data_IF_789627821588
#
_entry.id   IF_789627821588
#
_cell.length_a   1.000
_cell.length_b   1.000
_cell.length_c   1.000
_cell.angle_alpha   90.00
_cell.angle_beta   90.00
_cell.angle_gamma   90.00
#
_symmetry.space_group_name_H-M   'P 1'
#
loop_
_entity.id
_entity.type
_entity.pdbx_description
1 polymer ?
#
# COMPACT_ATOMS: atom_id res chain seq x y z
N UNK A 1 10.58 -7.17 13.99
CA UNK A 1 9.52 -7.24 13.05
C UNK A 1 8.82 -5.99 12.37
N UNK A 2 8.53 -5.86 10.87
CA UNK A 2 7.91 -4.50 10.30
C UNK A 2 6.52 -4.90 10.58
N UNK A 3 5.89 -4.12 10.67
CA UNK A 3 4.15 -3.92 10.93
C UNK A 3 3.50 -2.33 10.27
N UNK A 4 2.00 -2.77 10.13
CA UNK A 4 1.44 -1.20 9.75
C UNK A 4 0.94 -0.87 8.63
N UNK A 5 2.02 -1.67 7.51
CA UNK A 5 2.19 -1.15 5.90
C UNK A 5 2.83 -2.23 5.39
N UNK A 6 2.66 -2.34 4.05
CA UNK A 6 3.16 -3.42 3.46
C UNK A 6 4.78 -2.62 3.44
N UNK A 7 5.79 -3.84 3.34
CA UNK A 7 7.37 -3.31 3.89
C UNK A 7 7.81 -3.63 2.34
N UNK A 8 8.14 -2.69 1.42
CA UNK A 8 9.25 -3.21 0.36
C UNK A 8 10.31 -4.05 -0.14
N UNK A 9 10.67 -4.90 -0.76
CA UNK A 9 11.85 -5.79 -0.46
C UNK A 9 13.08 -5.14 -0.32
N UNK A 10 13.24 -4.12 -0.61
CA UNK A 10 14.83 -3.45 -0.51
C UNK A 10 14.46 -2.73 0.56
N UNK A 11 13.59 -2.54 1.10
CA UNK A 11 13.57 -2.00 2.74
C UNK A 11 13.53 -3.19 3.58
N UNK A 12 13.32 -4.03 3.29
CA UNK A 12 13.08 -5.43 3.99
C UNK A 12 14.64 -6.05 4.05
N UNK A 13 15.32 -6.36 2.41
CA UNK A 13 16.74 -6.69 2.67
C UNK A 13 17.74 -5.68 3.26
N UNK A 14 17.73 -4.22 3.24
CA UNK A 14 17.96 -3.23 3.89
C UNK A 14 18.19 -3.48 5.74
N UNK A 15 17.03 -3.70 6.46
CA UNK A 15 16.90 -4.09 7.73
C UNK A 15 17.30 -5.05 7.95
N UNK A 16 17.35 -6.64 7.41
CA UNK A 16 17.78 -7.49 7.52
C UNK A 16 19.07 -7.60 7.73
N UNK A 17 20.00 -7.08 6.22
CA UNK A 17 21.45 -7.25 6.40
C UNK A 17 21.95 -5.96 7.55
N UNK A 18 21.56 -4.26 7.45
CA UNK A 18 22.21 -3.71 7.99
C UNK A 18 21.84 -3.70 9.80
N UNK A 19 20.58 -4.18 10.23
CA UNK A 19 19.78 -3.73 11.74
C UNK A 19 20.31 -5.68 11.69
N UNK A 20 19.56 -6.20 11.20
CA UNK A 20 19.29 -7.90 11.67
C UNK A 20 20.96 -8.15 11.08
N UNK A 21 21.71 -8.15 10.52
CA UNK A 21 23.26 -8.57 10.38
C UNK A 21 23.51 -9.82 9.98
N UNK A 22 21.81 -10.23 9.24
CA UNK A 22 22.08 -11.40 8.49
C UNK A 22 21.75 -12.46 9.04
N UNK A 23 21.56 -12.43 10.39
CA UNK A 23 21.64 -13.65 11.63
C UNK A 23 19.95 -13.18 12.76
N UNK A 24 18.86 -12.83 12.26
CA UNK A 24 17.63 -12.62 13.19
C UNK A 24 16.33 -12.87 12.01
N UNK A 25 15.54 -14.26 12.52
CA UNK A 25 14.22 -13.73 11.14
C UNK A 25 13.59 -12.42 11.50
N UNK A 26 14.32 -11.72 10.32
CA UNK A 26 13.25 -10.72 9.47
C UNK A 26 12.09 -10.91 9.30
N UNK A 27 10.96 -10.49 9.67
CA UNK A 27 9.17 -10.43 9.58
C UNK A 27 8.38 -9.54 9.31
N UNK A 28 7.87 -9.38 8.43
CA UNK A 28 6.26 -8.02 8.47
C UNK A 28 5.04 -8.61 8.60
N UNK A 29 4.91 -8.62 9.73
CA UNK A 29 3.82 -9.16 10.31
C UNK A 29 2.33 -8.26 9.80
N UNK A 30 0.96 -8.68 9.14
CA UNK A 30 0.49 -8.13 8.56
C UNK A 30 -1.06 -8.57 9.94
N UNK A 31 -1.86 -7.69 10.32
CA UNK A 31 -2.99 -7.64 11.27
C UNK A 31 -3.34 -6.35 11.65
N UNK A 32 -4.42 -5.43 12.15
CA UNK A 32 -5.67 -4.85 11.57
C UNK A 32 -6.38 -4.55 13.20
N UNK A 33 -6.41 -3.51 13.86
CA UNK A 33 -7.20 -3.41 14.81
C UNK A 33 -8.23 -4.30 15.56
N UNK A 34 -9.12 -4.96 14.55
CA UNK A 34 -10.34 -5.68 14.22
C UNK A 34 -9.48 -6.64 14.97
N UNK A 35 -8.63 -7.42 14.21
CA UNK A 35 -7.78 -8.57 14.60
C UNK A 35 -7.31 -9.06 16.09
N UNK A 36 -7.03 -7.62 16.70
CA UNK A 36 -6.60 -7.85 18.30
C UNK A 36 -5.07 -8.80 18.37
N UNK A 37 -4.75 -9.10 17.20
CA UNK A 37 -3.28 -9.63 17.14
C UNK A 37 -2.81 -9.84 16.02
N UNK A 38 -1.40 -10.07 15.69
CA UNK A 38 -0.88 -10.31 14.48
C UNK A 38 -1.61 -11.71 14.37
N UNK A 39 -2.20 -11.90 12.89
CA UNK A 39 -1.95 -12.93 12.10
C UNK A 39 -1.65 -13.52 10.70
N UNK A 40 -0.34 -12.66 10.36
CA UNK A 40 0.61 -13.28 9.70
C UNK A 40 1.89 -13.16 9.99
N UNK A 41 3.13 -13.74 10.09
CA UNK A 41 4.15 -13.29 9.48
C UNK A 41 5.77 -14.41 9.48
N UNK A 42 7.14 -13.85 9.23
CA UNK A 42 7.71 -14.72 9.82
C UNK A 42 7.69 -15.78 10.81
N UNK A 43 8.02 -16.50 11.55
CA UNK A 43 7.80 -16.92 12.84
C UNK A 43 9.50 -17.76 13.09
N UNK A 44 10.27 -17.15 14.25
CA UNK A 44 11.25 -17.62 14.60
C UNK A 44 11.21 -18.83 14.82
N UNK A 45 11.97 -19.23 14.55
CA UNK A 45 12.15 -21.24 14.89
C UNK A 45 11.87 -22.47 13.63
N UNK A 46 10.53 -21.39 13.18
CA UNK A 46 9.77 -22.33 11.66
C UNK A 46 10.58 -21.83 10.41
N UNK A 47 11.88 -21.49 10.62
CA UNK A 47 12.55 -21.12 9.25
C UNK A 47 12.99 -21.87 8.49
N UNK A 48 13.28 -23.41 8.97
CA UNK A 48 13.35 -24.54 8.06
C UNK A 48 11.92 -25.08 7.07
N UNK A 49 10.95 -24.67 7.97
CA UNK A 49 9.43 -25.11 7.80
C UNK A 49 8.65 -23.86 5.93
N UNK A 50 9.22 -22.74 6.66
CA UNK A 50 9.11 -21.63 6.12
C UNK A 50 9.97 -20.95 6.00
N UNK A 51 10.77 -20.77 5.10
CA UNK A 51 12.02 -19.64 4.34
C UNK A 51 11.44 -18.35 4.44
N UNK A 52 12.50 -17.36 4.93
CA UNK A 52 12.16 -16.05 4.67
C UNK A 52 12.45 -15.33 3.22
N UNK A 53 10.81 -15.37 2.86
CA UNK A 53 10.98 -14.52 1.61
C UNK A 53 10.20 -12.81 1.82
N UNK A 54 11.49 -11.94 1.05
CA UNK A 54 11.54 -11.19 1.06
C UNK A 54 10.56 -9.68 0.88
N UNK A 55 9.79 -8.98 1.82
CA UNK A 55 8.73 -8.39 1.47
C UNK A 55 7.11 -8.77 1.34
N UNK A 56 7.23 -10.45 1.82
CA UNK A 56 5.83 -11.17 2.42
C UNK A 56 5.56 -10.85 3.74
N UNK A 57 4.58 -11.02 4.08
CA UNK A 57 3.77 -10.98 5.11
C UNK A 57 3.69 -12.59 5.92
N UNK A 58 4.38 -13.68 4.92
CA UNK A 58 4.76 -14.79 5.82
C UNK A 58 3.48 -15.94 5.40
N UNK A 59 3.21 -16.41 6.45
CA UNK A 59 2.24 -17.78 6.55
C UNK A 59 1.14 -17.60 7.94
N UNK A 60 0.07 -17.60 7.62
CA UNK A 60 -1.14 -17.42 8.39
C UNK A 60 -0.25 -17.85 10.00
N UNK A 61 -0.94 -17.33 10.93
CA UNK A 61 -1.03 -17.74 12.55
C UNK A 61 -1.34 -19.24 12.02
N UNK A 62 -0.43 -20.26 13.33
CA UNK A 62 -1.23 -21.68 13.70
C UNK A 62 -2.66 -21.57 13.62
N UNK A 63 -3.44 -22.09 13.20
CA UNK A 63 -4.85 -22.30 13.67
C UNK A 63 -6.07 -20.88 12.52
N UNK A 64 -5.28 -20.14 12.70
CA UNK A 64 -6.28 -19.12 11.34
C UNK A 64 -5.83 -19.28 10.03
N UNK A 65 -6.96 -19.46 9.07
CA UNK A 65 -6.78 -19.59 7.75
C UNK A 65 -7.28 -18.07 7.35
N UNK A 66 -6.24 -17.76 6.48
CA UNK A 66 -6.87 -16.67 5.20
C UNK A 66 -6.84 -17.14 3.74
N UNK A 67 -7.51 -16.71 3.30
CA UNK A 67 -7.91 -16.86 1.56
C UNK A 67 -7.52 -15.52 0.90
N UNK A 68 -7.19 -15.42 -0.57
CA UNK A 68 -7.29 -14.54 -1.18
C UNK A 68 -8.67 -15.24 -2.52
N UNK A 69 -9.43 -14.25 -2.10
CA UNK A 69 -10.81 -14.32 -2.87
C UNK A 69 -11.00 -13.71 -4.12
N UNK A 70 -11.77 -14.21 -5.01
CA UNK A 70 -12.45 -13.11 -6.04
C UNK A 70 -13.83 -12.74 -5.70
N UNK A 71 -14.12 -11.76 -6.36
CA UNK A 71 -15.74 -10.97 -6.36
C UNK A 71 -16.95 -11.88 -5.71
N UNK A 72 -16.71 -13.03 -6.28
CA UNK A 72 -17.69 -14.22 -5.82
C UNK A 72 -17.60 -14.81 -4.49
N UNK A 73 -15.99 -14.76 -3.96
CA UNK A 73 -15.70 -15.30 -2.79
C UNK A 73 -15.26 -16.58 -3.05
N UNK A 74 -15.31 -16.62 -4.18
CA UNK A 74 -13.62 -18.40 -4.63
C UNK A 74 -12.60 -18.02 -4.38
N UNK A 75 -11.92 -18.91 -3.90
CA UNK A 75 -10.20 -18.64 -3.87
C UNK A 75 -9.39 -18.59 -5.05
N UNK A 76 -8.72 -17.25 -5.68
CA UNK A 76 -7.83 -16.62 -6.49
C UNK A 76 -7.04 -17.92 -7.15
N UNK A 77 -6.21 -18.20 -7.85
CA UNK A 77 -5.23 -19.00 -8.10
C UNK A 77 -3.88 -18.48 -7.53
N UNK A 78 -2.88 -19.30 -7.54
CA UNK A 78 -1.46 -19.00 -7.21
C UNK A 78 -1.14 -17.56 -8.23
N UNK A 79 -0.49 -16.59 -7.39
CA UNK A 79 -0.09 -15.60 -8.40
C UNK A 79 -1.28 -14.18 -8.30
N UNK A 80 -2.32 -14.60 -7.98
CA UNK A 80 -3.42 -13.86 -8.87
C UNK A 80 -4.04 -12.99 -8.04
N UNK A 81 -3.74 -11.85 -7.50
CA UNK A 81 -4.75 -10.84 -6.62
C UNK A 81 -5.90 -11.08 -6.13
N UNK A 82 -6.74 -10.77 -5.21
CA UNK A 82 -7.94 -10.70 -4.80
C UNK A 82 -8.22 -10.15 -3.39
N UNK A 83 -9.35 -10.41 -2.87
CA UNK A 83 -9.35 -9.91 -1.60
C UNK A 83 -8.93 -10.80 -0.43
N UNK A 84 -8.02 -10.30 0.67
CA UNK A 84 -7.73 -10.44 1.87
C UNK A 84 -9.12 -11.11 2.67
N UNK A 85 -9.33 -12.32 2.88
CA UNK A 85 -10.52 -12.60 4.26
C UNK A 85 -10.03 -13.85 4.82
N UNK A 86 -10.68 -14.16 6.19
CA UNK A 86 -10.12 -14.98 7.31
C UNK A 86 -11.11 -15.69 7.21
N UNK A 87 -10.80 -17.06 7.20
CA UNK A 87 -12.26 -17.98 6.73
C UNK A 87 -12.27 -19.02 8.24
N UNK A 88 -11.90 -18.88 8.91
CA UNK A 88 -11.77 -19.07 10.77
C UNK A 88 -11.99 -18.06 11.36
N UNK A 89 -12.45 -18.74 12.74
CA UNK A 89 -12.26 -17.77 13.91
C UNK A 89 -11.30 -17.86 14.36
N UNK A 90 -10.73 -16.81 15.14
CA UNK A 90 -9.78 -16.71 16.08
C UNK A 90 -9.87 -16.04 17.31
N UNK A 91 -9.31 -16.31 18.51
CA UNK A 91 -9.73 -15.83 19.75
C UNK A 91 -10.07 -14.21 19.83
N UNK A 92 -8.51 -13.58 19.46
CA UNK A 92 -8.51 -12.02 19.37
C UNK A 92 -9.62 -11.12 18.58
N UNK A 93 -10.66 -11.94 18.24
CA UNK A 93 -11.43 -11.04 16.92
C UNK A 93 -12.02 -9.97 17.32
N UNK A 94 -12.57 -8.85 17.24
CA UNK A 94 -12.87 -7.74 17.87
C UNK A 94 -14.46 -8.78 17.78
N UNK A 95 -15.91 -7.90 18.82
CA UNK A 95 -16.49 -8.58 19.00
C UNK A 95 -17.83 -8.18 18.30
N UNK A 96 -17.83 -6.79 17.91
CA UNK A 96 -18.89 -5.95 17.33
C UNK A 96 -18.01 -4.39 17.15
N UNK A 97 -18.90 -3.49 16.89
CA UNK A 97 -18.55 -1.73 16.60
C UNK A 97 -19.39 -1.32 18.03
N UNK A 98 -18.50 -0.45 18.60
CA UNK A 98 -19.61 0.22 19.85
C UNK A 98 -20.48 1.00 19.44
N UNK A 99 -21.39 0.83 20.20
CA UNK A 99 -22.97 1.36 19.68
C UNK A 99 -23.90 0.89 17.86
N UNK A 100 -22.86 0.63 17.44
CA UNK A 100 -22.91 0.11 16.09
C UNK A 100 -22.80 -1.27 15.48
N UNK A 101 -23.58 -2.52 16.08
CA UNK A 101 -23.24 -3.72 15.56
C UNK A 101 -23.89 -3.82 13.95
N UNK A 102 -25.00 -2.92 13.71
CA UNK A 102 -25.09 -3.49 12.24
C UNK A 102 -23.90 -3.02 11.28
N UNK A 103 -23.40 -2.17 11.28
CA UNK A 103 -22.13 -1.79 10.74
C UNK A 103 -21.05 -2.96 11.08
N UNK A 104 -20.39 -3.67 12.13
CA UNK A 104 -19.83 -4.28 12.25
C UNK A 104 -20.08 -5.61 11.18
N UNK A 105 -21.77 -6.14 10.93
CA UNK A 105 -21.88 -6.66 10.10
C UNK A 105 -22.10 -6.55 8.43
N UNK A 106 -22.23 -5.23 8.04
CA UNK A 106 -22.13 -4.60 6.59
C UNK A 106 -20.61 -4.48 6.27
N UNK A 107 -19.97 -4.07 7.09
CA UNK A 107 -18.17 -4.00 6.64
C UNK A 107 -17.50 -5.22 6.48
N UNK A 108 -18.09 -5.92 7.95
CA UNK A 108 -16.49 -6.93 7.98
C UNK A 108 -17.64 -8.45 7.48
N UNK A 109 -18.55 -8.46 7.11
CA UNK A 109 -19.54 -9.76 7.11
C UNK A 109 -20.21 -9.97 5.65
N UNK A 110 -20.86 -8.81 4.99
CA UNK A 110 -21.61 -8.67 3.92
C UNK A 110 -20.80 -8.96 2.48
N UNK A 111 -19.88 -8.64 2.20
CA UNK A 111 -19.28 -8.67 1.13
C UNK A 111 -19.16 -9.99 0.25
N UNK A 112 -19.05 -10.83 0.92
CA UNK A 112 -19.07 -12.62 0.16
C UNK A 112 -20.72 -13.14 0.48
N UNK A 113 -20.87 -13.20 -0.42
CA UNK A 113 -22.71 -13.21 -0.33
C UNK A 113 -22.88 -14.89 0.03
N UNK A 114 -23.60 -15.42 1.22
CA UNK A 114 -23.76 -16.53 1.13
C UNK A 114 -22.27 -17.14 2.14
N UNK A 115 -21.20 -16.54 2.67
CA UNK A 115 -20.26 -16.84 3.19
C UNK A 115 -20.36 -16.18 4.35
N UNK A 116 -19.39 -16.94 5.28
CA UNK A 116 -19.37 -16.07 6.38
C UNK A 116 -17.86 -16.35 6.77
N UNK A 117 -17.32 -15.36 5.86
CA UNK A 117 -15.59 -15.01 5.53
C UNK A 117 -15.76 -13.14 6.30
N UNK A 118 -14.94 -13.05 7.32
CA UNK A 118 -14.67 -11.94 7.72
C UNK A 118 -13.55 -11.22 6.71
N UNK A 119 -14.13 -10.26 6.00
CA UNK A 119 -13.67 -9.31 4.79
C UNK A 119 -12.78 -8.48 5.89
N UNK A 120 -11.92 -8.21 5.49
CA UNK A 120 -10.18 -7.59 5.83
C UNK A 120 -10.04 -5.86 5.13
N UNK A 121 -10.35 -5.43 4.35
CA UNK A 121 -10.32 -4.51 3.69
C UNK A 121 -8.83 -4.11 2.61
N UNK A 122 -8.25 -5.51 2.39
CA UNK A 122 -6.93 -5.70 1.84
C UNK A 122 -7.69 -6.52 0.55
N UNK A 123 -6.34 -6.28 -0.42
CA UNK A 123 -5.68 -6.73 -1.58
C UNK A 123 -4.47 -8.15 -1.38
N UNK A 124 -4.62 -8.94 -1.17
CA UNK A 124 -3.34 -9.57 -1.13
C UNK A 124 -3.34 -10.36 -2.55
N UNK A 125 -1.95 -11.29 -2.52
CA UNK A 125 -1.61 -12.70 -3.26
C UNK A 125 -0.84 -13.39 -2.75
N UNK A 126 -1.78 -14.47 -2.97
CA UNK A 126 -1.42 -15.76 -2.15
C UNK A 126 -0.24 -16.54 -3.27
N UNK A 127 1.15 -16.58 -3.07
CA UNK A 127 2.01 -17.10 -4.39
C UNK A 127 1.94 -18.80 -4.11
N UNK A 128 2.74 -19.70 -5.06
CA UNK A 128 2.94 -21.11 -5.13
C UNK A 128 2.94 -21.40 -4.04
N UNK A 129 3.94 -20.81 -3.22
CA UNK A 129 4.66 -21.57 -2.02
C UNK A 129 3.79 -21.31 -0.73
N UNK A 130 2.96 -20.60 -0.58
CA UNK A 130 1.61 -20.19 0.00
C UNK A 130 1.67 -18.74 0.85
N UNK A 131 2.69 -18.19 0.49
CA UNK A 131 3.22 -17.16 1.27
C UNK A 131 1.96 -16.21 0.65
N UNK A 132 2.02 -15.14 1.80
CA UNK A 132 0.92 -14.18 1.29
C UNK A 132 1.47 -13.03 1.14
N UNK A 133 1.05 -11.90 0.01
CA UNK A 133 1.64 -10.41 -0.34
C UNK A 133 0.78 -9.60 -0.05
N UNK A 134 0.35 -8.76 1.01
CA UNK A 134 -0.80 -8.36 1.48
C UNK A 134 -0.50 -6.55 0.82
N UNK A 135 -0.84 -6.52 -0.63
CA UNK A 135 -0.85 -5.16 -1.28
C UNK A 135 -1.57 -3.79 -0.94
N UNK A 136 -1.85 -3.63 0.19
CA UNK A 136 -2.55 -2.61 1.02
C UNK A 136 -4.11 -2.83 1.09
N UNK A 137 -4.46 -1.29 0.72
CA UNK A 137 -6.37 -1.51 1.11
C UNK A 137 -6.77 -1.60 0.01
N UNK A 138 -7.91 -2.27 -0.27
CA UNK A 138 -8.55 -2.26 -1.15
C UNK A 138 -9.24 -1.01 -1.66
N UNK A 139 -9.56 -0.31 -0.84
CA UNK A 139 -10.26 0.99 -1.12
C UNK A 139 -8.88 2.23 -1.94
N UNK A 140 -7.88 1.82 -2.00
CA UNK A 140 -6.75 2.42 -2.09
C UNK A 140 -5.85 1.63 -3.20
N UNK A 141 -7.01 1.53 -4.22
CA UNK A 141 -6.88 1.25 -5.51
C UNK A 141 -7.34 2.26 -6.83
N UNK A 142 -6.38 2.52 -7.87
CA UNK A 142 -6.63 3.11 -8.86
C UNK A 142 -7.41 2.21 -10.11
N UNK A 143 -8.34 3.19 -10.68
CA UNK A 143 -8.82 2.87 -11.71
C UNK A 143 -8.09 3.96 -13.03
N UNK A 144 -7.83 3.08 -13.46
CA UNK A 144 -6.93 3.63 -14.45
C UNK A 144 -7.37 2.99 -16.08
N UNK A 145 -7.89 3.63 -17.31
CA UNK A 145 -8.64 2.97 -18.01
C UNK A 145 -9.71 1.70 -17.99
N UNK A 146 -10.11 1.76 -17.14
CA UNK A 146 -10.97 0.09 -16.54
C UNK A 146 -10.54 -0.50 -15.85
N UNK A 147 -8.80 -0.48 -15.46
CA UNK A 147 -7.81 -1.48 -14.83
C UNK A 147 -7.99 -1.13 -13.45
N UNK A 148 -8.05 -1.94 -12.25
CA UNK A 148 -7.64 -1.36 -10.87
C UNK A 148 -6.39 -2.08 -10.83
N UNK A 149 -5.60 -1.02 -9.98
CA UNK A 149 -4.35 -0.98 -10.00
C UNK A 149 -3.51 -0.15 -8.53
N UNK A 150 -2.73 -1.27 -7.89
CA UNK A 150 -2.81 -1.22 -6.90
C UNK A 150 -2.01 0.22 -6.23
N UNK A 151 -1.90 1.10 -5.88
CA UNK A 151 -1.17 2.09 -5.12
C UNK A 151 0.30 1.88 -4.55
N UNK A 152 0.22 0.44 -3.45
CA UNK A 152 1.08 -0.07 -3.12
C UNK A 152 2.57 -0.56 -3.89
N UNK A 153 1.46 -0.91 -5.33
CA UNK A 153 2.29 -2.00 -6.15
C UNK A 153 3.31 -0.76 -6.97
N UNK A 154 2.44 0.53 -7.24
CA UNK A 154 3.20 1.90 -7.86
C UNK A 154 4.71 2.33 -6.83
N UNK A 155 4.10 2.32 -5.67
CA UNK A 155 5.07 2.65 -4.81
C UNK A 155 6.53 1.73 -4.43
N UNK A 156 5.99 0.79 -4.94
CA UNK A 156 7.05 -0.59 -4.64
C UNK A 156 7.91 -0.55 -5.82
N UNK A 157 7.14 -0.30 -7.06
CA UNK A 157 8.51 -0.15 -8.14
C UNK A 157 9.02 1.45 -7.88
N UNK A 158 8.28 2.39 -8.01
CA UNK A 158 8.99 3.55 -7.58
C UNK A 158 10.36 3.64 -6.81
N UNK A 159 10.22 2.76 -5.38
CA UNK A 159 11.63 2.75 -4.72
C UNK A 159 12.27 1.69 -5.01
N UNK A 160 12.22 0.58 -6.17
CA UNK A 160 13.41 0.18 -6.88
C UNK A 160 14.39 1.18 -7.73
N UNK A 161 14.11 2.25 -7.84
CA UNK A 161 14.72 3.58 -8.43
C UNK A 161 15.44 3.71 -7.60
N UNK A 162 16.98 4.02 -8.04
CA UNK A 162 18.18 4.26 -7.17
C UNK A 162 18.08 5.50 -6.30
N UNK A 163 17.41 6.70 -6.92
CA UNK A 163 17.38 7.80 -6.52
C UNK A 163 16.06 7.88 -5.80
N UNK A 164 14.87 7.19 -5.60
CA UNK A 164 13.95 7.13 -4.82
C UNK A 164 14.14 6.70 -3.60
N UNK A 165 13.36 7.51 -2.23
CA UNK A 165 13.39 7.10 -0.88
C UNK A 165 12.29 6.42 -0.49
N UNK A 166 11.45 7.61 -0.75
CA UNK A 166 10.02 6.84 -0.18
C UNK A 166 8.82 7.76 -1.13
N UNK A 167 7.97 6.94 -1.62
CA UNK A 167 6.93 7.56 -2.79
C UNK A 167 5.25 6.89 -1.64
N UNK A 168 4.68 8.41 -2.26
CA UNK A 168 3.05 7.98 -1.50
C UNK A 168 2.43 7.85 -3.21
N UNK A 169 1.57 6.86 -3.84
CA UNK A 169 0.63 7.23 -4.85
C UNK A 169 -1.24 7.19 -4.47
N UNK A 170 -1.60 8.68 -4.76
CA UNK A 170 -2.55 8.81 -5.29
C UNK A 170 -3.35 8.61 -6.38
N UNK A 171 -4.99 8.42 -6.93
CA UNK A 171 -5.53 8.84 -7.82
C UNK A 171 -5.83 10.38 -7.85
N UNK A 172 -5.39 10.67 -9.18
CA UNK A 172 -5.69 12.22 -10.07
C UNK A 172 -6.88 11.86 -10.95
N UNK A 173 -8.23 12.72 -10.84
CA UNK A 173 -9.13 12.41 -11.74
C UNK A 173 -8.62 12.75 -13.09
N UNK A 174 -8.74 12.09 -14.03
CA UNK A 174 -8.97 12.24 -15.50
C UNK A 174 -10.47 12.12 -16.68
N UNK A 175 -9.97 13.11 -17.16
CA UNK A 175 -11.47 12.78 -17.85
C UNK A 175 -12.00 11.37 -19.23
N UNK A 176 -10.27 11.16 -19.55
CA UNK A 176 -10.72 10.30 -20.34
C UNK A 176 -10.08 8.83 -19.65
N UNK A 177 -9.17 8.47 -18.86
CA UNK A 177 -8.82 7.79 -18.24
C UNK A 177 -9.71 7.01 -16.85
N UNK A 178 -10.38 7.99 -16.13
CA UNK A 178 -10.73 8.05 -15.06
C UNK A 178 -10.14 8.18 -13.99
N UNK A 179 -9.10 7.76 -13.99
CA UNK A 179 -7.93 8.13 -12.88
C UNK A 179 -6.24 7.74 -13.62
N UNK A 180 -5.87 8.64 -13.32
CA UNK A 180 -4.62 8.67 -13.47
C UNK A 180 -3.42 8.60 -12.03
N UNK A 181 -2.21 8.27 -12.24
CA UNK A 181 -1.30 8.19 -10.31
C UNK A 181 -0.60 9.69 -10.65
N UNK A 182 -1.15 9.95 -9.96
CA UNK A 182 -0.26 11.00 -9.10
C UNK A 182 0.67 10.62 -7.44
N UNK A 183 1.84 11.03 -8.05
CA UNK A 183 3.04 10.36 -7.04
C UNK A 183 3.91 10.97 -6.44
N UNK A 184 4.07 11.49 -5.15
CA UNK A 184 4.68 12.21 -4.22
C UNK A 184 6.14 11.37 -4.14
N UNK A 185 7.01 11.87 -4.15
CA UNK A 185 8.33 11.06 -4.14
C UNK A 185 9.24 12.21 -3.36
N UNK A 186 9.98 11.47 -2.75
CA UNK A 186 11.24 11.80 -1.51
C UNK A 186 12.07 11.32 -2.36
N UNK A 187 13.36 11.91 -2.29
CA UNK A 187 14.39 11.74 -2.89
C UNK A 187 15.59 11.28 -1.90
N UNK A 188 16.37 10.15 -2.54
CA UNK A 188 17.93 9.98 -1.44
C UNK A 188 18.71 11.13 -1.14
N UNK A 189 19.35 11.27 -0.15
CA UNK A 189 20.63 12.28 -0.33
C UNK A 189 21.84 12.23 -1.13
N UNK A 190 21.71 13.04 -1.84
CA UNK A 190 22.68 13.52 -3.00
C UNK A 190 21.37 13.94 -4.43
N UNK A 191 20.55 13.55 -4.51
CA UNK A 191 19.90 13.87 -5.69
C UNK A 191 19.20 14.78 -5.14
N UNK A 192 18.52 15.29 -6.72
CA UNK A 192 18.25 16.40 -6.44
C UNK A 192 16.73 16.78 -7.19
N UNK A 193 15.86 17.32 -6.91
CA UNK A 193 14.58 17.75 -7.83
C UNK A 193 14.95 18.05 -9.56
N UNK A 194 14.73 17.35 -10.54
CA UNK A 194 15.10 17.73 -11.88
C UNK A 194 13.75 17.11 -13.02
N UNK A 195 13.96 18.05 -13.86
CA UNK A 195 12.70 17.24 -15.22
C UNK A 195 13.26 15.88 -15.67
N UNK A 196 14.35 16.22 -15.99
CA UNK A 196 15.05 14.70 -16.53
C UNK A 196 15.58 13.51 -15.72
N UNK A 197 15.11 13.66 -14.08
CA UNK A 197 15.05 12.51 -13.25
C UNK A 197 13.40 12.20 -13.22
N UNK A 198 12.40 12.99 -13.27
CA UNK A 198 11.13 12.28 -13.50
C UNK A 198 11.11 11.78 -14.66
N UNK A 199 11.16 11.95 -15.56
CA UNK A 199 11.45 11.14 -16.90
C UNK A 199 11.92 10.14 -16.52
N UNK A 200 13.65 9.90 -16.25
CA UNK A 200 14.00 8.82 -15.80
C UNK A 200 13.29 7.90 -15.12
N UNK A 201 12.64 7.97 -13.76
CA UNK A 201 11.58 7.80 -12.74
C UNK A 201 10.32 7.10 -13.77
N UNK A 202 9.56 7.78 -14.30
CA UNK A 202 8.76 7.43 -15.42
C UNK A 202 9.19 6.44 -16.26
N UNK A 203 10.16 6.26 -16.67
CA UNK A 203 10.74 5.14 -17.77
C UNK A 203 11.22 4.24 -16.99
N UNK A 204 11.35 4.04 -16.01
CA UNK A 204 11.27 2.66 -15.22
C UNK A 204 10.16 2.27 -14.70
N UNK A 205 9.14 3.31 -14.27
CA UNK A 205 7.92 2.84 -14.09
C UNK A 205 7.60 1.85 -14.97
N UNK A 206 7.47 2.61 -16.06
CA UNK A 206 6.98 1.80 -17.56
C UNK A 206 7.90 0.76 -17.60
N UNK A 207 8.72 0.67 -17.27
CA UNK A 207 9.28 -0.70 -17.86
C UNK A 207 8.72 -1.67 -16.58
N UNK A 208 8.69 -1.25 -15.34
CA UNK A 208 8.45 -2.47 -14.20
C UNK A 208 7.50 -2.49 -13.85
N UNK A 209 5.99 -1.92 -14.23
CA UNK A 209 4.49 -2.43 -14.04
C UNK A 209 3.66 -2.08 -15.62
N UNK A 210 4.52 -1.05 -16.63
CA UNK A 210 4.29 -1.00 -17.80
C UNK A 210 2.98 0.32 -18.41
N UNK A 211 3.32 0.20 -19.87
CA UNK A 211 2.83 1.66 -20.29
C UNK A 211 1.45 2.26 -19.62
N UNK A 212 0.91 1.21 -18.95
CA UNK A 212 -0.43 1.57 -18.55
C UNK A 212 -0.47 2.69 -17.28
N UNK A 213 -0.03 2.52 -16.37
CA UNK A 213 0.38 2.67 -15.55
C UNK A 213 1.06 4.21 -15.76
N UNK A 214 2.61 4.07 -16.48
CA UNK A 214 3.63 5.12 -16.57
C UNK A 214 3.52 6.14 -17.48
N UNK A 215 2.34 6.13 -18.31
CA UNK A 215 2.44 6.97 -19.25
C UNK A 215 1.55 8.25 -19.53
N UNK A 216 0.90 8.24 -18.21
CA UNK A 216 0.43 9.57 -17.64
C UNK A 216 0.56 9.37 -16.19
N UNK A 217 1.68 9.03 -15.66
CA UNK A 217 1.87 9.18 -14.10
C UNK A 217 2.54 10.63 -13.76
N UNK A 218 2.04 11.42 -12.81
CA UNK A 218 2.84 12.89 -12.63
C UNK A 218 3.55 12.44 -11.56
N UNK A 219 4.46 12.64 -11.39
CA UNK A 219 6.15 12.79 -10.76
C UNK A 219 6.02 14.03 -9.94
N UNK A 220 5.74 13.84 -8.68
CA UNK A 220 5.78 15.32 -7.90
C UNK A 220 6.68 15.23 -6.66
N UNK A 221 7.86 16.16 -6.88
CA UNK A 221 9.15 15.62 -5.82
C UNK A 221 8.61 16.95 -4.28
N UNK A 222 8.60 15.70 -3.45
CA UNK A 222 8.89 16.33 -1.91
C UNK A 222 9.99 15.74 -1.09
N UNK A 223 10.37 16.98 -0.08
CA UNK A 223 11.04 16.12 1.13
C UNK A 223 11.37 15.49 2.12
N UNK A 224 9.48 15.55 2.43
CA UNK A 224 8.48 14.48 3.05
C UNK A 224 7.26 14.22 2.52
N UNK A 225 6.80 12.99 3.33
CA UNK A 225 5.41 12.43 2.96
C UNK A 225 4.14 12.43 4.47
N UNK A 226 3.03 13.26 4.41
CA UNK A 226 2.46 13.62 5.49
C UNK A 226 2.02 11.98 6.33
N UNK A 227 2.63 12.19 7.07
CA UNK A 227 2.40 10.64 8.06
C UNK A 227 1.87 10.47 9.48
N UNK A 228 0.90 9.45 9.92
CA UNK A 228 0.23 9.45 11.64
C UNK A 228 1.94 9.01 12.27
N UNK A 229 1.43 8.67 13.24
CA UNK A 229 2.66 8.53 14.61
C UNK A 229 2.86 7.32 14.77
N UNK A 230 2.12 6.81 13.98
CA UNK A 230 2.44 5.38 13.73
C UNK A 230 3.23 4.79 12.46
N UNK A 231 3.58 6.18 11.65
CA UNK A 231 4.18 6.09 10.46
C UNK A 231 3.60 5.68 9.23
N UNK A 232 2.01 5.55 9.16
CA UNK A 232 0.83 5.56 7.80
C UNK A 232 1.16 6.56 7.02
N UNK A 233 1.51 6.33 5.46
CA UNK A 233 0.95 7.55 5.47
C UNK A 233 -0.45 7.99 5.11
N UNK A 234 -0.69 9.27 5.49
CA UNK A 234 -2.06 9.83 5.40
C UNK A 234 -2.48 10.38 3.79
N UNK A 235 -3.11 9.41 3.24
CA UNK A 235 -3.32 9.15 1.45
C UNK A 235 -4.49 10.01 1.30
N UNK A 236 -4.98 9.60 2.25
CA UNK A 236 -6.77 10.88 2.12
C UNK A 236 -6.26 12.47 2.00
N UNK A 237 -4.85 12.75 2.98
CA UNK A 237 -4.84 14.08 2.84
C UNK A 237 -4.02 14.33 1.55
N UNK A 238 -2.97 13.66 0.72
CA UNK A 238 -2.87 14.07 -0.22
C UNK A 238 -3.93 13.91 -1.29
N UNK A 239 -4.82 13.19 -1.59
CA UNK A 239 -6.15 12.69 -2.15
C UNK A 239 -6.89 14.15 -1.69
N UNK A 240 -7.26 14.80 -0.61
CA UNK A 240 -7.96 16.08 -0.65
C UNK A 240 -6.62 17.25 -1.12
N UNK A 241 -5.76 17.26 -1.29
CA UNK A 241 -4.54 18.78 -1.56
C UNK A 241 -5.15 18.37 -3.11
N UNK A 242 -5.14 17.03 -3.89
CA UNK A 242 -4.85 17.06 -5.45
C UNK A 242 -6.07 17.19 -5.77
N UNK A 243 -7.35 16.96 -5.20
CA UNK A 243 -8.37 16.81 -5.78
C UNK A 243 -9.19 18.43 -5.31
N UNK A 244 -8.69 19.33 -4.49
CA UNK A 244 -9.17 20.83 -3.98
C UNK A 244 -10.08 20.49 -2.93
N UNK A 245 -10.36 19.75 -1.96
CA UNK A 245 -11.12 19.53 -1.01
C UNK A 245 -10.50 19.93 0.43
N UNK A 246 -11.68 19.93 1.11
CA UNK A 246 -11.01 20.64 2.25
C UNK A 246 -10.37 19.29 2.78
N UNK A 247 -9.05 19.69 3.16
CA UNK A 247 -8.13 19.09 4.38
C UNK A 247 -9.21 18.68 6.00
N UNK A 248 -9.81 17.30 5.83
CA UNK A 248 -10.27 17.35 7.03
C UNK A 248 -9.54 17.14 8.33
N UNK A 249 -9.81 16.18 9.30
CA UNK A 249 -9.27 16.22 10.74
C UNK A 249 -7.55 15.73 10.55
N UNK A 250 -6.58 16.73 10.95
CA UNK A 250 -5.09 16.75 11.12
C UNK A 250 -4.53 16.11 12.32
N UNK A 251 -5.41 15.87 13.83
CA UNK A 251 -4.72 15.81 15.12
C UNK A 251 -3.88 14.30 14.74
N UNK A 252 -3.85 13.61 14.47
CA UNK A 252 -3.04 12.14 14.02
C UNK A 252 -1.36 12.69 13.81
N UNK A 253 -1.52 13.63 12.46
CA UNK A 253 -0.13 13.72 11.85
C UNK A 253 0.78 14.18 12.90
N UNK A 254 1.44 13.17 12.14
CA UNK A 254 3.51 13.29 13.05
C UNK A 254 3.81 15.07 12.95
N UNK A 255 4.01 15.23 11.67
CA UNK A 255 4.65 16.79 11.13
C UNK A 255 3.25 17.66 10.36
N UNK A 256 2.98 18.64 10.76
CA UNK A 256 2.22 19.85 9.62
C UNK A 256 3.60 20.35 8.61
N UNK A 257 4.21 20.26 8.55
CA UNK A 257 5.28 21.06 7.47
C UNK A 257 4.84 20.21 5.61
N UNK A 258 4.66 18.86 5.98
CA UNK A 258 4.43 17.99 4.78
C UNK A 258 3.42 18.14 4.24
N UNK A 259 2.31 18.56 4.87
CA UNK A 259 0.88 19.03 4.50
C UNK A 259 1.10 20.30 3.52
N UNK A 260 1.51 21.21 3.78
CA UNK A 260 1.92 22.45 3.02
C UNK A 260 2.93 22.17 2.33
N UNK A 261 4.03 21.61 2.01
CA UNK A 261 5.15 20.88 1.07
C UNK A 261 4.13 20.68 0.05
N UNK A 262 3.75 19.14 -0.09
CA UNK A 262 2.72 18.58 -0.30
C UNK A 262 1.67 19.54 -1.21
N UNK A 263 0.97 20.42 -0.56
CA UNK A 263 0.67 21.69 -1.52
C UNK A 263 1.40 22.23 -1.93
N UNK A 264 2.64 22.83 -1.87
CA UNK A 264 3.15 23.84 -2.89
C UNK A 264 4.07 22.96 -4.20
N UNK A 265 4.04 21.45 -3.95
CA UNK A 265 5.16 20.52 -4.81
C UNK A 265 3.85 20.56 -5.99
N UNK A 266 2.00 20.61 -5.03
CA UNK A 266 0.86 19.73 -6.77
C UNK A 266 0.92 21.18 -7.25
N UNK A 267 0.40 22.48 -6.44
CA UNK A 267 0.58 23.77 -7.25
C UNK A 267 1.53 23.70 -8.21
N UNK A 268 3.12 23.48 -7.84
CA UNK A 268 4.27 23.63 -8.93
C UNK A 268 4.04 22.84 -10.06
N UNK A 269 3.47 21.53 -9.90
CA UNK A 269 3.43 20.52 -10.80
C UNK A 269 1.73 20.71 -11.74
N UNK A 270 1.16 21.72 -11.05
CA UNK A 270 -0.03 21.96 -11.89
C UNK A 270 0.16 23.10 -12.98
N UNK A 271 0.65 24.18 -11.98
CA UNK A 271 1.19 25.03 -13.13
C UNK A 271 2.11 24.78 -14.45
N UNK A 272 3.07 23.97 -14.25
CA UNK A 272 4.30 23.30 -14.95
C UNK A 272 3.11 22.88 -16.66
N UNK A 273 2.01 21.98 -16.03
CA UNK A 273 1.27 21.28 -16.74
C UNK A 273 0.40 22.16 -17.32
N UNK A 274 -0.04 23.13 -16.80
CA UNK A 274 -1.17 24.31 -17.49
C UNK A 274 -0.67 25.16 -18.69
N UNK A 275 1.01 25.60 -18.19
CA UNK A 275 1.81 26.15 -18.99
C UNK A 275 2.15 25.25 -20.50
N UNK A 276 2.28 24.04 -20.00
CA UNK A 276 2.25 22.92 -21.32
C UNK A 276 1.54 22.73 -22.43
N UNK A 277 0.29 23.46 -22.05
CA UNK A 277 -1.04 23.22 -23.00
C UNK A 277 -1.30 24.16 -23.79
N UNK A 278 -0.55 25.83 -23.23
CA UNK A 278 -0.81 26.66 -24.02
C UNK A 278 0.36 26.75 -25.33
#
# INVERSE_FOLDING_TARGET
HSVGEPINPEAFKWYFKNIGREDIVASSTWWMTETGQMLTGHYPGLGKIFPLKPGTNGYPFPGVTLEVLDDDGNPCPPGVRGYLAITSPWPAMLMTLFKNPQRYVDVYWSRFKGKTYFYTGDFAIKDKDGYLWVLGRADDVLKVAGHRIGTAEIESAMIKHPAVAESACIGKTDPVKGEIPFIFTVLKQGYKPDPNLANEIKMHLRATIGPLVASDAVIAFVDSVPKTRSGKIMRRLLKAIVSGAAIGDVTTLEDGVAVEEAKKAYESVKEALERGKS
#
